data_IF_411823538603
#
_entry.id   IF_411823538603
#
_cell.length_a   1.000
_cell.length_b   1.000
_cell.length_c   1.000
_cell.angle_alpha   90.00
_cell.angle_beta   90.00
_cell.angle_gamma   90.00
#
_symmetry.space_group_name_H-M   'P 1'
#
loop_
_entity.id
_entity.type
_entity.pdbx_description
1 polymer ?
#
# COMPACT_ATOMS: atom_id res chain seq x y z
N UNK A 1 -23.95 27.88 23.01
CA UNK A 1 -23.20 27.22 22.96
C UNK A 1 -21.51 26.67 23.16
N UNK A 2 -21.39 26.04 23.57
CA UNK A 2 -19.78 26.01 24.61
C UNK A 2 -19.16 25.06 23.61
N UNK A 3 -18.24 25.77 22.75
CA UNK A 3 -17.39 25.33 22.31
C UNK A 3 -16.38 24.32 22.37
N UNK A 4 -16.58 23.01 22.70
CA UNK A 4 -15.76 21.74 23.22
C UNK A 4 -14.43 21.67 22.21
N UNK A 5 -13.66 22.57 22.68
CA UNK A 5 -12.34 22.75 21.53
C UNK A 5 -11.76 21.44 21.89
N UNK A 6 -11.29 20.40 21.58
CA UNK A 6 -10.93 18.97 21.91
C UNK A 6 -9.37 19.11 22.36
N UNK A 7 -9.07 18.97 23.60
CA UNK A 7 -7.76 18.88 24.22
C UNK A 7 -6.74 18.47 23.40
N UNK A 8 -5.71 18.82 22.42
CA UNK A 8 -4.69 18.51 21.63
C UNK A 8 -4.16 17.51 22.53
N UNK A 9 -3.99 16.29 22.77
CA UNK A 9 -3.27 15.60 23.51
C UNK A 9 -1.86 15.55 23.19
N UNK A 10 -1.56 16.69 23.87
CA UNK A 10 0.08 16.89 23.06
C UNK A 10 1.05 16.02 23.78
N UNK A 11 0.44 14.64 23.64
CA UNK A 11 1.62 13.42 23.64
C UNK A 11 2.92 13.91 22.56
N UNK A 12 4.05 13.96 23.68
CA UNK A 12 5.10 14.66 21.98
C UNK A 12 5.53 13.27 21.73
N UNK A 13 5.09 13.16 20.62
CA UNK A 13 4.96 11.98 19.28
C UNK A 13 6.81 12.02 19.50
N UNK A 14 7.52 11.11 20.35
CA UNK A 14 8.46 11.31 19.89
C UNK A 14 9.64 9.83 18.77
N UNK A 15 9.59 10.37 17.66
CA UNK A 15 10.01 9.58 16.08
C UNK A 15 10.68 8.49 16.50
N UNK A 16 10.03 7.35 16.65
CA UNK A 16 11.48 6.48 17.54
C UNK A 16 11.75 6.30 15.57
N UNK A 17 12.91 5.41 15.05
CA UNK A 17 13.69 5.31 13.97
C UNK A 17 12.43 4.47 13.24
N UNK A 18 11.82 4.16 14.08
CA UNK A 18 10.64 2.86 13.69
C UNK A 18 10.14 3.04 12.06
N UNK A 19 9.00 4.13 12.01
CA UNK A 19 8.17 4.49 11.30
C UNK A 19 8.98 4.86 9.50
N UNK A 20 10.01 5.83 10.05
CA UNK A 20 10.95 6.02 8.29
C UNK A 20 11.51 4.47 7.99
N UNK A 21 11.61 3.51 8.54
CA UNK A 21 12.06 2.26 8.03
C UNK A 21 10.99 1.75 7.41
N UNK A 22 10.11 1.49 8.42
CA UNK A 22 8.35 0.88 7.29
C UNK A 22 8.27 1.30 6.64
N UNK A 23 8.61 2.99 6.01
CA UNK A 23 8.19 3.81 4.87
C UNK A 23 9.14 3.15 3.47
N UNK A 24 10.35 2.66 3.92
CA UNK A 24 11.36 2.40 3.41
C UNK A 24 10.98 1.27 2.51
N UNK A 25 10.65 0.39 3.47
CA UNK A 25 10.40 -1.58 3.19
C UNK A 25 8.64 -1.07 2.35
N UNK A 26 7.66 -0.39 2.35
CA UNK A 26 7.13 -0.55 1.40
C UNK A 26 6.82 0.18 0.37
N UNK A 27 7.97 1.26 0.06
CA UNK A 27 8.60 1.68 -1.27
C UNK A 27 8.92 0.46 -1.94
N UNK A 28 10.01 -0.24 -1.33
CA UNK A 28 10.65 -1.77 -1.89
C UNK A 28 9.78 -2.50 -2.42
N UNK A 29 8.49 -3.22 -1.31
CA UNK A 29 7.47 -3.88 -2.22
C UNK A 29 6.57 -3.64 -2.99
N UNK A 30 6.44 -2.10 -2.61
CA UNK A 30 5.58 -1.26 -3.70
C UNK A 30 6.43 -1.65 -4.88
N UNK A 31 7.78 -1.19 -5.32
CA UNK A 31 8.41 -1.21 -6.28
C UNK A 31 8.60 -2.83 -6.88
N UNK A 32 8.46 -3.84 -5.98
CA UNK A 32 8.55 -5.08 -6.09
C UNK A 32 7.09 -5.83 -7.38
N UNK A 33 6.22 -4.91 -6.24
CA UNK A 33 4.88 -5.30 -7.00
C UNK A 33 5.12 -5.18 -8.31
N UNK A 34 5.55 -3.58 -9.09
CA UNK A 34 5.10 -2.76 -10.03
C UNK A 34 6.33 -3.79 -10.94
N UNK A 35 7.44 -4.12 -10.73
CA UNK A 35 8.19 -4.61 -11.05
C UNK A 35 7.63 -6.02 -11.64
N UNK A 36 7.50 -6.58 -11.08
CA UNK A 36 7.25 -7.79 -10.99
C UNK A 36 6.29 -8.74 -11.46
N UNK A 37 4.76 -7.81 -12.25
CA UNK A 37 3.88 -7.95 -13.25
C UNK A 37 4.28 -7.93 -14.24
N UNK A 38 5.36 -6.74 -15.00
CA UNK A 38 5.86 -6.92 -16.61
C UNK A 38 6.61 -8.41 -16.69
N UNK A 39 7.75 -8.36 -16.16
CA UNK A 39 8.76 -9.37 -16.03
C UNK A 39 7.95 -11.03 -15.91
N UNK A 40 6.74 -11.01 -15.18
CA UNK A 40 6.11 -12.33 -15.32
C UNK A 40 4.81 -12.59 -17.01
N UNK A 41 4.80 -11.05 -17.22
CA UNK A 41 3.95 -11.00 -18.39
C UNK A 41 4.98 -11.55 -19.49
N UNK A 42 6.26 -10.92 -19.58
CA UNK A 42 7.65 -11.50 -20.64
C UNK A 42 7.70 -12.57 -20.88
N UNK A 43 7.77 -13.29 -19.60
CA UNK A 43 8.24 -15.02 -19.31
C UNK A 43 7.30 -15.95 -20.06
N UNK A 44 6.14 -15.92 -20.01
CA UNK A 44 4.79 -16.58 -19.94
C UNK A 44 3.90 -16.59 -21.33
N UNK A 45 4.58 -15.68 -22.34
CA UNK A 45 3.96 -15.38 -23.35
C UNK A 45 2.28 -15.07 -23.47
N UNK A 46 1.79 -14.20 -22.46
CA UNK A 46 0.64 -13.57 -22.29
C UNK A 46 0.19 -13.23 -23.69
N UNK A 47 -1.09 -14.09 -24.04
CA UNK A 47 -1.61 -13.52 -25.25
C UNK A 47 -2.28 -11.73 -25.09
N UNK A 48 -1.80 -10.94 -26.44
CA UNK A 48 -2.32 -9.87 -26.62
C UNK A 48 -3.69 -9.76 -26.33
N UNK A 49 -4.14 -9.19 -24.57
CA UNK A 49 -5.41 -8.75 -24.70
C UNK A 49 -6.94 -8.92 -25.10
N UNK A 50 -7.75 -9.59 -24.92
CA UNK A 50 -9.13 -9.50 -25.29
C UNK A 50 -9.43 -8.19 -24.69
N UNK A 51 -10.09 -7.72 -25.61
CA UNK A 51 -10.52 -5.74 -25.81
C UNK A 51 -11.17 -5.57 -24.46
N UNK A 52 -10.75 -4.12 -23.78
CA UNK A 52 -10.78 -3.66 -22.93
C UNK A 52 -12.20 -3.64 -21.95
N UNK A 53 -13.36 -4.36 -22.59
CA UNK A 53 -14.76 -4.22 -22.66
C UNK A 53 -15.26 -5.43 -21.70
N UNK A 54 -14.50 -6.36 -21.66
CA UNK A 54 -14.97 -7.96 -20.86
C UNK A 54 -14.61 -7.80 -18.92
N UNK A 55 -13.49 -7.18 -18.81
CA UNK A 55 -12.88 -7.40 -17.62
C UNK A 55 -11.89 -6.41 -16.87
N UNK A 56 -12.37 -5.39 -16.16
CA UNK A 56 -11.36 -3.74 -15.38
C UNK A 56 -10.64 -4.30 -14.31
N UNK A 57 -10.76 -5.47 -13.86
CA UNK A 57 -10.14 -6.05 -12.74
C UNK A 57 -8.44 -6.26 -12.57
N UNK A 58 -8.19 -6.87 -13.26
CA UNK A 58 -6.04 -7.07 -13.16
C UNK A 58 -5.75 -5.80 -13.18
N UNK A 59 -6.00 -5.16 -12.98
CA UNK A 59 -4.80 -3.50 -13.28
C UNK A 59 -5.09 -3.16 -11.80
N UNK A 60 -6.01 -3.40 -10.50
CA UNK A 60 -6.19 -2.99 -9.06
C UNK A 60 -4.76 -2.37 -8.49
N UNK A 61 -4.15 -3.76 -8.57
CA UNK A 61 -2.85 -3.40 -8.05
C UNK A 61 -1.46 -3.17 -8.47
N UNK A 62 -1.55 -3.13 -9.64
CA UNK A 62 -0.84 -1.96 -10.29
C UNK A 62 -1.50 -0.75 -10.64
N UNK A 63 -2.54 -0.14 -10.11
CA UNK A 63 -2.81 1.08 -9.94
C UNK A 63 -2.33 1.50 -8.20
N UNK A 64 -2.65 0.70 -7.67
CA UNK A 64 -2.32 0.56 -5.79
C UNK A 64 -1.07 0.83 -5.74
N UNK A 65 -0.25 0.30 -6.33
CA UNK A 65 1.33 0.23 -5.68
C UNK A 65 2.11 1.77 -6.33
N UNK A 66 1.94 2.44 -7.18
CA UNK A 66 2.48 3.56 -7.01
C UNK A 66 1.72 4.49 -6.72
N UNK A 67 0.30 4.61 -6.06
CA UNK A 67 -0.25 5.29 -4.87
C UNK A 67 0.49 5.21 -3.94
N UNK A 68 0.62 4.07 -2.99
CA UNK A 68 1.35 3.70 -1.80
C UNK A 68 2.92 3.92 -1.84
N UNK A 69 3.15 4.06 -2.85
CA UNK A 69 4.86 4.57 -3.25
C UNK A 69 5.12 6.13 -3.00
N UNK A 70 4.42 6.83 -3.77
CA UNK A 70 4.37 8.32 -3.62
C UNK A 70 3.68 8.41 -2.16
N UNK A 71 2.76 8.01 -1.56
CA UNK A 71 2.21 8.43 -0.36
C UNK A 71 3.43 8.50 1.04
N UNK A 72 4.07 6.99 0.65
CA UNK A 72 5.26 7.10 1.59
C UNK A 72 6.49 7.17 1.21
N UNK A 73 6.57 8.15 0.12
CA UNK A 73 7.94 8.69 -0.23
C UNK A 73 7.45 10.54 0.28
N UNK A 74 6.39 10.71 0.37
CA UNK A 74 5.84 12.15 0.74
C UNK A 74 5.88 11.91 2.38
N UNK A 75 5.78 10.95 2.73
CA UNK A 75 6.01 10.64 4.24
C UNK A 75 7.73 10.65 4.64
N UNK A 76 8.34 9.86 4.24
CA UNK A 76 9.65 9.60 4.14
C UNK A 76 10.67 10.95 3.75
N UNK A 77 10.20 12.06 2.63
CA UNK A 77 10.45 13.18 2.65
C UNK A 77 10.17 13.96 3.45
N UNK A 78 8.85 13.92 4.37
CA UNK A 78 8.68 15.38 5.37
C UNK A 78 9.34 14.64 6.91
N UNK A 79 9.76 13.26 7.08
CA UNK A 79 10.60 12.80 7.94
C UNK A 79 11.72 13.27 7.67
N UNK A 80 12.45 13.43 6.46
CA UNK A 80 14.01 13.89 6.15
C UNK A 80 14.05 15.55 6.43
N UNK A 81 12.86 16.35 5.90
CA UNK A 81 13.11 18.17 6.17
C UNK A 81 12.81 18.62 7.38
N UNK A 82 11.91 17.63 8.11
CA UNK A 82 11.67 18.19 9.62
C UNK A 82 11.52 17.86 10.72
N UNK A 83 12.47 17.41 11.32
CA UNK A 83 13.18 16.92 12.43
C UNK A 83 12.23 17.18 13.73
N UNK A 84 12.19 18.74 14.18
CA UNK A 84 12.18 18.67 14.91
C UNK A 84 11.30 20.38 14.66
N UNK A 85 9.97 20.80 14.66
CA UNK A 85 9.27 21.72 13.89
C UNK A 85 7.99 21.89 14.70
N UNK A 86 7.44 22.95 14.80
CA UNK A 86 6.35 22.88 15.48
C UNK A 86 5.30 22.65 14.82
N UNK A 87 5.43 22.99 13.11
CA UNK A 87 4.77 22.78 12.16
C UNK A 87 4.77 21.01 11.94
N UNK A 88 5.64 20.24 12.51
CA UNK A 88 5.80 18.67 12.19
C UNK A 88 4.37 18.16 13.49
N UNK A 89 4.02 18.58 14.53
CA UNK A 89 2.92 18.42 15.15
C UNK A 89 1.52 18.34 14.34
N UNK A 90 1.09 19.39 13.50
CA UNK A 90 0.12 19.47 12.65
C UNK A 90 -0.14 18.44 11.72
N UNK A 91 1.13 18.09 11.33
CA UNK A 91 1.21 17.46 10.16
C UNK A 91 1.20 15.58 10.48
N UNK A 92 1.61 15.59 11.31
CA UNK A 92 1.97 14.38 11.96
C UNK A 92 0.74 13.76 12.30
N UNK A 93 -0.59 14.26 12.30
CA UNK A 93 -1.62 14.16 12.23
C UNK A 93 -2.62 13.35 11.81
N UNK A 94 -2.26 13.86 10.15
CA UNK A 94 -2.53 13.44 8.45
C UNK A 94 -1.87 11.89 8.50
N UNK A 95 -0.81 11.76 9.45
CA UNK A 95 0.45 10.34 9.35
C UNK A 95 -0.71 9.25 9.47
N UNK A 96 -1.31 8.87 10.41
CA UNK A 96 -1.97 7.93 10.32
C UNK A 96 -3.45 8.08 9.72
N UNK A 97 -4.24 8.44 9.49
CA UNK A 97 -5.29 8.11 8.53
C UNK A 97 -4.57 7.80 7.44
N UNK A 98 -3.51 8.44 6.72
CA UNK A 98 -3.22 8.36 5.48
C UNK A 98 -2.29 6.70 5.53
N UNK A 99 -1.71 6.25 6.40
CA UNK A 99 -1.41 4.71 6.71
C UNK A 99 -2.88 3.80 6.80
N UNK A 100 -3.84 4.21 7.02
CA UNK A 100 -4.80 3.57 7.13
C UNK A 100 -5.10 3.84 6.11
N UNK A 101 -5.63 4.02 5.38
CA UNK A 101 -6.01 4.68 3.58
C UNK A 101 -5.12 4.04 3.00
N UNK A 102 -3.81 3.58 2.83
CA UNK A 102 -3.12 2.33 2.32
C UNK A 102 -3.08 1.42 2.47
N UNK A 103 -3.06 0.75 3.69
CA UNK A 103 -3.19 -0.11 4.37
C UNK A 103 -5.07 -1.26 3.50
N UNK A 104 -5.62 0.08 3.91
CA UNK A 104 -7.33 -0.35 2.95
C UNK A 104 -6.73 -0.50 1.42
N UNK A 105 -6.21 0.10 0.29
CA UNK A 105 -6.31 -0.22 -0.67
C UNK A 105 -5.24 -1.45 -1.05
N UNK A 106 -4.32 -1.68 -0.71
CA UNK A 106 -3.58 -2.57 -0.21
C UNK A 106 -4.46 -4.16 -0.07
N UNK A 107 -5.41 -3.96 1.10
CA UNK A 107 -6.32 -4.88 1.21
C UNK A 107 -7.11 -5.09 0.44
N UNK A 108 -7.60 -4.50 -0.08
CA UNK A 108 -8.81 -4.53 -1.81
C UNK A 108 -7.98 -4.90 -2.71
N UNK A 109 -6.76 -5.02 -3.06
CA UNK A 109 -5.80 -5.29 -4.30
C UNK A 109 -5.99 -6.43 -3.94
N UNK A 110 -5.25 -7.13 -2.80
CA UNK A 110 -5.05 -8.53 -2.10
C UNK A 110 -6.11 -9.36 -2.29
N UNK A 111 -7.29 -8.97 -1.66
CA UNK A 111 -8.53 -9.77 -2.12
C UNK A 111 -9.12 -9.41 -3.67
N UNK A 112 -8.75 -9.01 -4.70
CA UNK A 112 -9.49 -8.91 -6.05
C UNK A 112 -8.50 -9.96 -6.53
N UNK A 113 -7.20 -9.75 -6.55
CA UNK A 113 -6.18 -11.00 -6.57
C UNK A 113 -6.48 -12.13 -6.14
N UNK A 114 -6.73 -12.67 -5.14
CA UNK A 114 -6.90 -13.71 -4.43
C UNK A 114 -8.35 -14.43 -5.23
N UNK A 115 -9.42 -13.46 -5.53
CA UNK A 115 -10.43 -13.77 -5.84
C UNK A 115 -10.35 -14.54 -7.75
N UNK A 116 -9.54 -13.40 -8.36
CA UNK A 116 -9.42 -13.86 -9.27
C UNK A 116 -8.76 -15.11 -9.69
N UNK A 117 -7.32 -15.65 -8.63
CA UNK A 117 -6.53 -16.44 -8.49
C UNK A 117 -7.33 -17.76 -8.69
N UNK A 118 -8.16 -17.98 -7.37
CA UNK A 118 -9.78 -18.78 -7.48
C UNK A 118 -10.42 -19.31 -8.67
N UNK A 119 -10.70 -18.04 -8.87
CA UNK A 119 -11.86 -18.43 -10.14
C UNK A 119 -11.43 -18.85 -11.57
N UNK A 120 -9.94 -18.35 -11.61
CA UNK A 120 -8.95 -18.91 -12.91
C UNK A 120 -8.90 -20.77 -12.80
N UNK A 121 -8.29 -20.75 -11.37
CA UNK A 121 -8.27 -22.23 -10.94
C UNK A 121 -8.80 -23.22 -11.35
N UNK A 122 -10.27 -23.06 -10.98
CA UNK A 122 -11.74 -23.40 -11.08
C UNK A 122 -11.98 -23.34 -12.38
N UNK A 123 -11.54 -22.31 -13.54
CA UNK A 123 -11.71 -22.70 -15.08
C UNK A 123 -10.82 -23.44 -16.24
N UNK A 124 -9.36 -22.82 -15.82
CA UNK A 124 -8.40 -23.28 -16.65
C UNK A 124 -7.34 -24.34 -16.03
N UNK A 125 -7.38 -25.07 -14.65
CA UNK A 125 -7.03 -26.16 -14.27
C UNK A 125 -5.40 -25.72 -13.86
N UNK A 126 -4.89 -24.61 -14.19
CA UNK A 126 -3.70 -24.29 -14.21
C UNK A 126 -3.56 -23.19 -13.12
N UNK A 127 -2.75 -23.01 -12.09
CA UNK A 127 -2.90 -22.74 -10.80
C UNK A 127 -1.95 -21.22 -12.08
N UNK A 128 -2.56 -19.96 -12.13
CA UNK A 128 -1.71 -18.67 -12.29
C UNK A 128 -0.65 -18.26 -11.35
N UNK A 129 0.43 -19.02 -10.57
CA UNK A 129 1.54 -18.56 -9.84
C UNK A 129 1.49 -16.80 -9.74
N UNK A 130 1.74 -15.84 -10.72
CA UNK A 130 1.45 -15.40 -11.01
C UNK A 130 0.36 -14.09 -10.02
N UNK A 131 -0.67 -14.39 -10.12
CA UNK A 131 -1.76 -13.55 -9.61
C UNK A 131 -1.46 -13.63 -7.82
N UNK A 132 -1.21 -14.50 -7.59
CA UNK A 132 -1.16 -15.33 -5.92
C UNK A 132 0.16 -14.72 -5.46
N UNK A 133 1.10 -14.60 -6.04
CA UNK A 133 2.36 -13.71 -5.56
C UNK A 133 1.94 -12.23 -5.48
N UNK A 134 1.37 -11.67 -6.56
CA UNK A 134 1.02 -10.34 -6.36
C UNK A 134 0.04 -9.80 -5.49
N UNK A 135 -0.51 -10.92 -4.89
CA UNK A 135 -1.80 -11.13 -4.07
C UNK A 135 -1.20 -11.06 -2.80
N UNK A 136 -0.05 -12.06 -2.49
CA UNK A 136 0.57 -11.81 -1.35
C UNK A 136 1.50 -10.78 -0.86
N UNK A 137 2.29 -10.02 -2.15
CA UNK A 137 2.68 -8.78 -1.65
C UNK A 137 2.13 -7.55 -1.46
N UNK A 138 0.46 -7.71 -1.52
CA UNK A 138 -0.69 -6.59 -1.67
C UNK A 138 -0.71 -6.84 -0.17
N UNK A 139 -1.04 -8.11 0.16
CA UNK A 139 -1.15 -8.48 1.41
C UNK A 139 -0.28 -7.96 2.82
N UNK A 140 0.92 -8.45 2.13
CA UNK A 140 2.29 -7.78 3.19
C UNK A 140 2.23 -6.22 3.16
N UNK A 141 2.23 -5.70 1.88
CA UNK A 141 2.23 -4.24 1.70
C UNK A 141 0.80 -3.45 2.68
N UNK A 142 -0.45 -4.26 3.46
CA UNK A 142 -1.59 -3.57 4.13
C UNK A 142 -1.03 -4.28 5.40
N UNK A 143 -0.30 -5.21 5.69
CA UNK A 143 0.24 -5.62 7.04
C UNK A 143 1.22 -4.64 7.39
N UNK A 144 1.79 -4.37 6.59
CA UNK A 144 2.91 -3.09 6.67
C UNK A 144 2.41 -1.23 6.89
N UNK A 145 1.23 -1.52 6.44
CA UNK A 145 1.22 -0.09 7.01
C UNK A 145 -0.12 0.02 7.98
N UNK A 146 -0.52 -1.31 8.53
CA UNK A 146 -1.36 -1.47 9.62
C UNK A 146 -0.42 -0.91 10.93
N UNK A 147 0.72 -1.87 10.65
CA UNK A 147 1.97 -1.98 11.71
C UNK A 147 2.51 -0.73 11.73
N UNK A 148 2.51 0.26 10.63
CA UNK A 148 2.85 2.03 10.58
C UNK A 148 1.79 2.26 11.42
N UNK A 149 0.25 2.61 11.21
CA UNK A 149 -1.22 2.86 12.27
C UNK A 149 -1.07 2.54 13.58
N UNK A 150 -0.49 1.12 14.03
CA UNK A 150 -0.38 0.92 15.55
C UNK A 150 0.83 1.64 15.76
N UNK A 151 2.39 1.37 15.71
CA UNK A 151 3.42 2.21 16.09
C UNK A 151 3.18 3.56 15.99
N UNK A 152 1.92 4.45 14.99
CA UNK A 152 1.83 5.44 15.34
C UNK A 152 0.63 6.04 16.27
N UNK A 153 0.45 5.07 17.38
CA UNK A 153 -0.92 5.60 18.24
C UNK A 153 0.56 5.61 19.43
#
# INVERSE_FOLDING_TARGET
MVTVIPKVVNSQYHRTKFPPTLYIMSMIMSTCLFLLKPIFCSFQQCKPMPSILEDPLPYVSVITAPIIFIISLIWLGTACTYPSNNCTQSYNFMEMPSAVFCSLIAGISAVVEVHFSVINRITNDHLTEQWFFSAMISLALCLLHALVAFALQ
#
